data_IF_151076172179
#
_entry.id   IF_151076172179
#
_cell.length_a   1.000
_cell.length_b   1.000
_cell.length_c   1.000
_cell.angle_alpha   90.00
_cell.angle_beta   90.00
_cell.angle_gamma   90.00
#
_symmetry.space_group_name_H-M   'P 1'
#
loop_
_entity.id
_entity.type
_entity.pdbx_description
1 polymer ?
#
# COMPACT_ATOMS: atom_id res chain seq x y z
N UNK A 1 -14.91 11.63 11.21
CA UNK A 1 -14.75 10.39 11.28
C UNK A 1 -15.05 9.79 9.41
N UNK A 2 -14.26 10.16 8.45
CA UNK A 2 -14.01 9.68 7.50
C UNK A 2 -13.17 8.35 7.43
N UNK A 3 -14.29 7.34 7.32
CA UNK A 3 -13.97 5.96 6.81
C UNK A 3 -12.99 5.74 6.00
N UNK A 4 -11.89 5.97 6.25
CA UNK A 4 -10.99 5.40 4.98
C UNK A 4 -11.27 4.12 4.53
N UNK A 5 -11.26 3.54 2.99
CA UNK A 5 -11.06 2.47 2.66
C UNK A 5 -10.14 2.18 3.15
N UNK A 6 -9.79 0.78 4.18
CA UNK A 6 -8.67 0.08 4.51
C UNK A 6 -8.81 -1.31 3.20
N UNK A 7 -7.59 -0.93 2.66
CA UNK A 7 -7.21 -2.07 1.45
C UNK A 7 -7.28 -3.45 2.59
N UNK A 8 -6.99 -3.50 3.72
CA UNK A 8 -6.98 -5.01 4.51
C UNK A 8 -5.69 -5.98 4.08
N UNK A 9 -4.87 -5.17 3.48
CA UNK A 9 -3.66 -5.68 2.73
C UNK A 9 -2.43 -5.53 3.58
N UNK A 10 -1.99 -6.17 4.48
CA UNK A 10 -0.99 -6.34 5.70
C UNK A 10 0.21 -7.05 5.21
N UNK A 11 1.88 -6.07 4.61
CA UNK A 11 2.93 -6.53 4.34
C UNK A 11 3.67 -6.78 5.47
N UNK A 12 4.04 -8.10 5.86
CA UNK A 12 4.92 -8.25 7.13
C UNK A 12 6.20 -7.65 7.30
N UNK A 13 6.49 -7.62 8.17
CA UNK A 13 8.01 -7.34 8.66
C UNK A 13 9.01 -8.06 7.57
N UNK A 14 9.67 -7.39 7.22
CA UNK A 14 11.14 -8.47 6.27
C UNK A 14 10.67 -8.26 4.60
N UNK A 15 8.85 -8.29 4.63
CA UNK A 15 8.34 -8.39 3.47
C UNK A 15 8.44 -7.64 2.48
N UNK A 16 8.57 -7.65 0.97
CA UNK A 16 8.28 -6.63 0.14
C UNK A 16 6.81 -6.98 -0.56
N UNK A 17 6.40 -5.59 -1.24
CA UNK A 17 5.42 -5.67 -1.92
C UNK A 17 5.85 -4.63 -2.70
N UNK A 18 4.97 -4.99 -4.53
CA UNK A 18 4.48 -3.92 -5.70
C UNK A 18 3.59 -3.63 -5.15
N UNK A 19 2.79 -2.16 -5.45
CA UNK A 19 1.78 -1.50 -5.04
C UNK A 19 1.65 -0.65 -6.59
N UNK A 20 0.76 -0.85 -7.45
CA UNK A 20 0.54 -0.17 -8.01
C UNK A 20 -1.06 0.41 -8.33
N UNK A 21 -0.74 1.49 -9.29
CA UNK A 21 -2.11 2.17 -9.49
C UNK A 21 -3.12 1.83 -10.51
N UNK A 22 -3.71 1.12 -10.66
CA UNK A 22 -4.73 0.74 -11.89
C UNK A 22 -5.65 1.19 -12.53
N UNK A 23 -5.91 2.65 -11.84
CA UNK A 23 -6.79 3.88 -11.86
C UNK A 23 -6.67 4.03 -12.53
N UNK A 24 -6.85 4.79 -13.96
CA UNK A 24 -6.49 6.05 -15.14
C UNK A 24 -6.60 7.25 -14.61
N UNK A 25 -6.97 7.84 -12.78
CA UNK A 25 -6.83 8.86 -12.12
C UNK A 25 -5.54 8.61 -11.32
N UNK A 26 -5.26 9.42 -10.29
CA UNK A 26 -4.31 9.58 -9.34
C UNK A 26 -4.98 9.21 -8.43
N UNK A 27 -4.24 8.11 -7.35
CA UNK A 27 -4.97 7.89 -6.20
C UNK A 27 -3.94 8.16 -4.76
N UNK A 28 -4.00 8.35 -3.73
CA UNK A 28 -3.66 8.34 -2.92
C UNK A 28 -3.32 7.65 -1.36
N UNK A 29 -2.28 6.67 -1.06
CA UNK A 29 -2.05 6.12 -0.09
C UNK A 29 -1.51 6.80 1.44
N UNK A 30 -1.97 5.96 2.11
CA UNK A 30 -0.90 6.10 3.27
C UNK A 30 -0.16 4.32 3.70
N UNK A 31 0.93 4.35 3.78
CA UNK A 31 1.58 3.29 4.31
C UNK A 31 2.01 3.15 5.83
N UNK A 32 1.27 2.88 6.85
CA UNK A 32 1.24 2.96 8.63
C UNK A 32 2.37 1.45 8.47
N UNK A 33 3.47 2.07 9.17
CA UNK A 33 4.04 0.94 10.09
C UNK A 33 4.15 1.29 11.56
N UNK A 34 3.26 0.02 11.74
CA UNK A 34 2.96 0.25 13.44
C UNK A 34 2.28 1.77 13.83
N UNK A 35 3.43 2.00 15.25
CA UNK A 35 3.05 3.68 15.99
C UNK A 35 4.15 4.33 15.77
N UNK A 36 4.63 4.37 14.77
CA UNK A 36 6.26 4.71 14.40
C UNK A 36 6.33 5.74 13.30
N UNK A 37 5.81 5.15 12.36
CA UNK A 37 5.77 5.58 10.47
C UNK A 37 4.27 5.69 9.90
N UNK A 38 4.25 6.79 9.15
CA UNK A 38 3.40 7.08 8.31
C UNK A 38 3.99 7.64 7.18
N UNK A 39 4.16 6.92 5.73
CA UNK A 39 4.22 7.66 4.69
C UNK A 39 3.35 7.60 3.73
N UNK A 40 2.76 9.23 3.29
CA UNK A 40 1.58 9.39 2.60
C UNK A 40 2.07 9.40 0.92
N UNK A 41 1.98 8.77 -0.05
CA UNK A 41 2.65 8.60 -1.38
C UNK A 41 1.20 8.61 -2.30
N UNK A 42 1.10 9.69 -3.21
CA UNK A 42 0.53 9.73 -4.08
C UNK A 42 0.88 9.09 -5.42
N UNK A 43 -0.03 8.17 -5.93
CA UNK A 43 0.74 7.26 -7.33
C UNK A 43 -0.35 7.78 -8.86
N UNK A 44 0.54 8.08 -9.53
CA UNK A 44 -0.39 8.59 -10.88
C UNK A 44 -0.69 6.87 -11.24
N UNK A 45 -1.51 7.16 -12.21
CA UNK A 45 -1.75 6.23 -13.33
C UNK A 45 -0.97 5.54 -13.93
N UNK A 46 -1.63 3.94 -13.62
CA UNK A 46 -0.11 3.15 -13.86
C UNK A 46 1.21 3.10 -13.16
N UNK A 47 1.33 4.05 -12.09
CA UNK A 47 2.16 3.98 -11.41
C UNK A 47 2.81 3.00 -9.95
N UNK A 48 3.89 1.96 -10.62
CA UNK A 48 4.27 1.12 -9.41
C UNK A 48 5.47 1.86 -8.06
N UNK A 49 4.77 1.29 -7.15
CA UNK A 49 5.67 1.39 -5.70
C UNK A 49 6.25 0.36 -4.94
N UNK A 50 7.38 0.25 -5.41
CA UNK A 50 8.15 -0.76 -4.50
C UNK A 50 8.32 -0.42 -2.87
N UNK A 51 7.76 -1.74 -1.84
CA UNK A 51 7.69 -1.31 -0.84
C UNK A 51 8.50 -2.55 -0.22
N UNK A 52 8.85 -1.89 0.89
CA UNK A 52 9.74 -3.13 1.75
C UNK A 52 9.52 -2.72 3.49
N UNK A 53 8.81 -3.62 3.95
CA UNK A 53 8.25 -3.84 5.30
C UNK A 53 9.92 -4.15 6.04
N UNK A 54 10.47 -2.78 7.08
CA UNK A 54 11.29 -3.24 7.70
C UNK A 54 11.31 -3.94 9.18
N UNK A 55 11.20 -3.69 10.47
CA UNK A 55 11.45 -4.70 11.08
C UNK A 55 9.91 -4.26 12.10
N UNK A 56 8.71 -3.82 11.32
CA UNK A 56 7.31 -3.77 11.33
C UNK A 56 6.64 -4.07 10.68
N UNK A 57 5.27 -4.76 10.69
CA UNK A 57 4.21 -4.90 9.33
C UNK A 57 3.56 -3.54 9.24
N UNK A 58 3.74 -3.23 7.80
CA UNK A 58 2.64 -2.41 7.12
C UNK A 58 1.67 -2.37 6.69
N UNK A 59 0.71 -1.63 6.72
CA UNK A 59 -0.65 -1.59 6.59
C UNK A 59 -0.81 -0.53 5.23
N UNK A 60 -1.57 -0.76 4.15
CA UNK A 60 -1.78 -0.10 2.98
C UNK A 60 -3.20 0.60 3.35
N UNK A 61 -3.57 1.83 3.29
CA UNK A 61 -4.82 2.51 3.07
C UNK A 61 -4.80 2.99 2.02
N UNK A 62 -6.16 3.41 1.44
CA UNK A 62 -6.27 3.68 0.62
C UNK A 62 -7.07 5.37 1.08
N UNK A 63 -6.78 6.70 0.65
CA UNK A 63 -7.69 7.89 1.51
C UNK A 63 -9.16 7.87 0.67
N UNK A 64 -9.32 7.59 -0.79
CA UNK A 64 -10.26 7.90 -1.36
C UNK A 64 -10.38 7.27 -3.06
N UNK A 65 -11.48 6.70 -3.40
CA UNK A 65 -11.82 5.94 -4.43
C UNK A 65 -11.72 4.02 -4.46
N UNK A 66 -11.80 3.56 -5.08
CA UNK A 66 -12.26 2.24 -5.04
C UNK A 66 -11.23 1.09 -4.82
N UNK A 67 -10.92 0.62 -3.74
CA UNK A 67 -9.66 -0.64 -3.30
C UNK A 67 -9.13 -1.28 -4.76
N UNK A 68 -10.45 -1.90 -5.35
CA UNK A 68 -9.88 -2.53 -6.56
C UNK A 68 -9.07 -1.93 -7.53
N UNK A 69 -8.63 -0.58 -7.42
CA UNK A 69 -7.85 0.51 -8.55
C UNK A 69 -5.98 -0.15 -7.95
N UNK A 70 -5.82 -0.60 -6.56
CA UNK A 70 -4.67 -0.65 -5.87
C UNK A 70 -4.83 -2.33 -6.24
N UNK A 71 -3.57 -2.50 -7.18
CA UNK A 71 -3.01 -3.57 -7.24
C UNK A 71 -1.51 -4.22 -6.13
N UNK A 72 -2.02 -4.88 -5.50
CA UNK A 72 -0.95 -5.17 -4.31
C UNK A 72 -0.45 -6.68 -4.91
N UNK A 73 0.96 -7.07 -4.85
CA UNK A 73 1.37 -7.77 -5.75
C UNK A 73 3.00 -8.55 -4.37
N UNK A 74 2.75 -9.07 -3.54
CA UNK A 74 3.74 -9.85 -2.70
C UNK A 74 4.52 -10.61 -3.57
N UNK A 75 6.41 -11.09 -3.67
CA UNK A 75 6.82 -11.80 -4.12
C UNK A 75 6.69 -13.04 -3.57
N UNK A 76 6.39 -13.84 -4.14
CA UNK A 76 5.86 -15.29 -3.67
C UNK A 76 7.71 -15.94 -2.84
N UNK A 77 7.29 -15.72 -1.42
CA UNK A 77 8.59 -16.22 -0.46
C UNK A 77 9.54 -17.53 -1.05
N UNK A 78 10.59 -16.89 -1.33
CA UNK A 78 11.52 -18.31 -1.73
C UNK A 78 11.99 -19.02 -0.60
N UNK A 79 10.88 -20.23 -0.63
CA UNK A 79 10.75 -21.07 0.73
C UNK A 79 12.72 -21.52 0.39
#
# INVERSE_FOLDING_TARGET
MNNLPDVGERISAGESASIENTHTAKLSISLFCGDACRVDIDLGPGQVLEFTAGNSDAKVVLHHGDPANLLIIKPESAS
#
